data_IF_194039799953
#
_entry.id   IF_194039799953
#
_cell.length_a   1.000
_cell.length_b   1.000
_cell.length_c   1.000
_cell.angle_alpha   90.00
_cell.angle_beta   90.00
_cell.angle_gamma   90.00
#
_symmetry.space_group_name_H-M   'P 1'
#
loop_
_entity.id
_entity.type
_entity.pdbx_description
1 polymer ?
#
# COMPACT_ATOMS: atom_id res chain seq x y z
N UNK A 1 3.21 12.97 -58.03
CA UNK A 1 2.48 12.98 -57.22
C UNK A 1 3.03 12.42 -55.81
N UNK A 2 3.12 13.14 -54.94
CA UNK A 2 3.56 12.40 -53.32
C UNK A 2 2.89 13.49 -52.28
N UNK A 3 1.81 12.64 -51.88
CA UNK A 3 1.22 13.38 -50.47
C UNK A 3 2.17 13.23 -49.50
N UNK A 4 2.31 14.64 -49.38
CA UNK A 4 3.22 14.66 -47.99
C UNK A 4 2.21 14.79 -46.73
N UNK A 5 2.10 14.19 -45.93
CA UNK A 5 1.40 13.80 -44.56
C UNK A 5 1.70 14.99 -44.24
N UNK A 6 0.39 15.69 -43.61
CA UNK A 6 0.29 16.65 -42.71
C UNK A 6 0.08 16.88 -41.66
N UNK A 7 1.52 16.51 -41.03
CA UNK A 7 1.73 16.43 -39.43
C UNK A 7 1.09 17.59 -39.12
N UNK A 8 -0.03 17.36 -38.48
CA UNK A 8 -0.25 18.77 -37.63
C UNK A 8 0.67 18.57 -36.20
N UNK A 9 1.39 19.39 -36.07
CA UNK A 9 2.09 19.68 -34.83
C UNK A 9 1.20 20.36 -33.59
N UNK A 10 0.68 19.03 -32.91
CA UNK A 10 0.04 20.20 -31.69
C UNK A 10 1.14 20.21 -30.73
N UNK A 11 1.54 21.43 -30.61
CA UNK A 11 2.24 22.01 -29.83
C UNK A 11 1.22 22.00 -28.00
N UNK A 12 1.18 21.31 -27.66
CA UNK A 12 1.03 21.22 -26.00
C UNK A 12 2.03 21.56 -25.35
N UNK A 13 2.14 23.59 -25.15
CA UNK A 13 2.34 23.88 -24.02
C UNK A 13 1.61 24.16 -23.28
N UNK A 14 2.13 22.85 -22.10
CA UNK A 14 1.43 22.35 -20.86
C UNK A 14 2.46 21.72 -20.31
N UNK A 15 3.60 21.82 -19.68
CA UNK A 15 4.56 21.34 -18.80
C UNK A 15 3.60 21.55 -17.50
N UNK A 16 2.52 20.95 -16.96
CA UNK A 16 2.35 20.87 -15.13
C UNK A 16 3.98 20.45 -15.07
N UNK A 17 4.43 21.42 -14.01
CA UNK A 17 5.74 21.50 -13.27
C UNK A 17 4.88 20.14 -12.17
N UNK A 18 4.61 18.71 -12.29
CA UNK A 18 4.36 18.17 -11.47
C UNK A 18 5.84 17.60 -10.71
N UNK A 19 6.00 18.85 -9.96
CA UNK A 19 7.75 18.73 -9.05
C UNK A 19 6.95 17.23 -8.00
N UNK A 20 6.94 15.98 -8.72
CA UNK A 20 7.14 14.89 -8.02
C UNK A 20 7.58 15.28 -6.45
N UNK A 21 7.44 14.95 -5.18
CA UNK A 21 7.60 15.27 -4.16
C UNK A 21 8.94 14.06 -4.31
N UNK A 22 10.53 14.63 -4.33
CA UNK A 22 11.74 14.05 -4.03
C UNK A 22 11.28 12.62 -3.00
N UNK A 23 11.81 11.57 -4.23
CA UNK A 23 12.25 10.18 -3.48
C UNK A 23 11.76 10.48 -1.51
N UNK A 24 11.01 9.64 -0.79
CA UNK A 24 11.15 9.41 0.56
C UNK A 24 12.35 8.65 1.01
N UNK A 25 13.34 9.46 0.83
CA UNK A 25 14.85 8.50 1.18
C UNK A 25 14.83 9.83 2.71
N UNK A 26 14.17 8.82 3.37
CA UNK A 26 14.00 9.15 5.02
C UNK A 26 13.41 7.87 5.89
N UNK A 27 14.41 7.31 6.29
CA UNK A 27 14.19 6.09 7.03
C UNK A 27 13.14 6.94 8.49
N UNK A 28 12.02 7.37 8.26
CA UNK A 28 11.32 7.89 9.22
C UNK A 28 9.65 6.58 9.34
N UNK A 29 9.47 7.06 10.45
CA UNK A 29 8.00 6.29 10.55
C UNK A 29 6.75 6.85 9.04
N UNK A 30 6.39 5.85 8.58
CA UNK A 30 5.13 6.06 7.65
C UNK A 30 4.38 7.27 8.33
N UNK A 31 4.40 8.39 7.63
CA UNK A 31 3.09 9.21 8.23
C UNK A 31 2.21 8.51 8.27
N UNK A 32 1.79 9.37 9.17
CA UNK A 32 0.15 8.88 10.28
C UNK A 32 -0.71 8.94 9.14
N UNK A 33 -1.72 8.36 9.04
CA UNK A 33 -3.04 8.32 8.60
C UNK A 33 -2.80 8.21 6.93
N UNK A 34 -1.40 7.78 6.71
CA UNK A 34 -1.40 7.82 5.09
C UNK A 34 -2.21 6.26 4.74
N UNK A 35 -2.50 6.29 3.67
CA UNK A 35 -3.49 5.06 2.83
C UNK A 35 -2.51 3.68 3.35
N UNK A 36 -1.75 4.07 3.41
CA UNK A 36 -0.73 2.35 3.49
C UNK A 36 -1.09 2.12 5.03
N UNK A 37 -1.17 3.04 5.76
CA UNK A 37 -1.20 2.68 7.03
C UNK A 37 -2.62 2.14 7.70
N UNK A 38 -3.58 2.63 6.94
CA UNK A 38 -5.25 1.87 6.56
C UNK A 38 -4.98 0.62 5.84
N UNK A 39 -4.29 0.02 5.06
CA UNK A 39 -4.18 -1.26 4.70
C UNK A 39 -3.16 -1.93 5.71
N UNK A 40 -2.17 -1.59 6.40
CA UNK A 40 -1.53 -2.34 7.73
C UNK A 40 -2.26 -2.60 8.26
N UNK A 41 -3.01 -1.68 9.12
CA UNK A 41 -4.12 -1.62 10.43
C UNK A 41 -5.49 -2.63 9.83
N UNK A 42 -5.71 -2.86 8.72
CA UNK A 42 -6.61 -3.95 8.21
C UNK A 42 -5.94 -5.08 7.97
N UNK A 43 -4.78 -5.07 7.84
CA UNK A 43 -3.93 -6.83 8.21
C UNK A 43 -3.84 -7.27 9.67
N UNK A 44 -3.19 -5.79 10.21
CA UNK A 44 -3.03 -6.19 11.30
C UNK A 44 -4.14 -6.87 12.49
N UNK A 45 -5.18 -6.30 11.87
CA UNK A 45 -6.69 -6.44 12.61
C UNK A 45 -7.33 -7.93 12.08
N UNK A 46 -6.90 -8.40 11.09
CA UNK A 46 -7.16 -9.38 10.20
C UNK A 46 -6.98 -10.82 10.80
N UNK A 47 -5.38 -10.23 10.90
CA UNK A 47 -4.24 -11.39 11.40
C UNK A 47 -3.67 -11.62 12.53
N UNK A 48 -3.75 -10.99 13.37
CA UNK A 48 -2.93 -10.16 14.55
C UNK A 48 -1.94 -10.25 14.39
N UNK A 49 -1.23 -10.01 13.73
CA UNK A 49 0.01 -9.29 13.24
C UNK A 49 0.76 -8.64 14.29
N UNK A 50 1.87 -8.86 15.15
CA UNK A 50 2.74 -7.99 15.83
C UNK A 50 3.63 -7.28 15.48
N UNK A 51 3.75 -6.71 16.25
CA UNK A 51 4.74 -4.92 15.92
C UNK A 51 5.52 -5.46 14.84
N UNK A 52 6.77 -6.75 14.96
CA UNK A 52 7.79 -6.80 13.85
C UNK A 52 6.86 -7.04 12.44
N UNK A 53 6.18 -7.78 12.66
CA UNK A 53 5.17 -8.10 11.35
C UNK A 53 4.47 -7.22 10.37
N UNK A 54 4.05 -6.08 11.54
CA UNK A 54 3.19 -4.95 11.49
C UNK A 54 4.73 -3.94 10.32
N UNK A 55 5.63 -3.48 11.11
CA UNK A 55 6.37 -2.82 10.26
C UNK A 55 6.79 -3.84 9.16
N UNK A 56 7.37 -5.02 8.87
CA UNK A 56 7.93 -5.69 7.64
C UNK A 56 6.30 -5.71 6.62
N UNK A 57 5.31 -5.78 7.02
CA UNK A 57 4.24 -5.45 6.13
C UNK A 57 3.92 -4.08 5.67
N UNK A 58 4.79 -2.79 6.52
CA UNK A 58 3.92 -1.73 6.36
C UNK A 58 5.48 -1.06 5.22
N UNK A 59 6.34 -2.20 5.38
CA UNK A 59 7.93 -1.99 4.48
C UNK A 59 7.95 -3.12 2.90
N UNK A 60 7.02 -3.72 2.80
CA UNK A 60 6.79 -4.23 1.79
C UNK A 60 5.11 -3.74 1.03
N UNK A 61 4.50 -3.07 1.51
CA UNK A 61 2.89 -2.06 0.80
C UNK A 61 3.76 -1.17 0.28
N UNK A 62 4.95 -0.08 1.04
CA UNK A 62 5.83 0.54 0.50
C UNK A 62 6.45 0.38 -0.37
N UNK A 63 6.77 -1.12 -1.07
CA UNK A 63 7.54 -1.15 -1.95
C UNK A 63 9.39 -1.78 -1.53
N UNK A 64 9.21 -0.77 -0.45
CA UNK A 64 10.80 -1.51 -0.28
C UNK A 64 11.49 -2.41 -0.86
N UNK A 65 12.53 -2.72 -1.21
CA UNK A 65 13.52 -3.83 -1.85
C UNK A 65 13.63 -4.45 -0.55
N UNK A 66 13.91 -6.01 -0.61
CA UNK A 66 14.51 -6.98 0.45
C UNK A 66 15.60 -6.40 1.26
N UNK A 67 16.82 -5.51 0.43
CA UNK A 67 18.00 -5.50 0.97
C UNK A 67 17.55 -3.93 1.64
N UNK A 68 16.90 -3.06 1.84
CA UNK A 68 16.43 -2.11 2.69
C UNK A 68 15.72 -2.48 3.71
N UNK A 69 14.87 -3.51 3.36
CA UNK A 69 13.98 -4.44 4.90
C UNK A 69 15.21 -4.83 5.67
N UNK A 70 15.58 -5.76 5.32
CA UNK A 70 17.41 -6.18 6.07
C UNK A 70 18.11 -5.08 7.03
N UNK A 71 18.50 -4.07 6.28
CA UNK A 71 18.74 -2.89 7.08
C UNK A 71 18.33 -2.14 7.96
N UNK A 72 17.04 -1.84 7.91
CA UNK A 72 15.85 -1.09 8.76
C UNK A 72 15.70 -2.08 10.02
N UNK A 73 15.87 -3.39 9.61
CA UNK A 73 15.11 -4.86 10.80
C UNK A 73 17.01 -5.25 11.33
N UNK A 74 18.01 -4.73 10.98
CA UNK A 74 18.84 -4.88 11.50
C UNK A 74 19.89 -6.42 11.33
N UNK A 75 19.33 -7.13 10.46
CA UNK A 75 19.18 -8.77 9.62
C UNK A 75 19.74 -8.94 8.66
N UNK A 76 20.80 -10.15 8.79
CA UNK A 76 20.92 -10.94 7.34
C UNK A 76 19.73 -10.45 6.30
N UNK A 77 19.99 -10.45 4.72
CA UNK A 77 19.03 -11.08 3.76
C UNK A 77 18.51 -12.16 3.61
N UNK A 78 19.19 -13.43 4.30
CA UNK A 78 18.39 -14.36 4.61
C UNK A 78 17.17 -14.47 5.55
N UNK A 79 17.26 -13.96 6.44
CA UNK A 79 16.49 -13.96 7.70
C UNK A 79 15.37 -12.69 7.34
N UNK A 80 15.80 -11.85 6.66
CA UNK A 80 14.81 -11.16 6.27
C UNK A 80 13.79 -11.37 4.89
N UNK A 81 14.14 -12.22 4.17
CA UNK A 81 13.66 -13.20 3.26
C UNK A 81 12.71 -14.50 4.24
N UNK A 82 13.02 -15.02 5.18
CA UNK A 82 12.57 -15.90 5.66
C UNK A 82 11.50 -15.77 6.25
N UNK A 83 11.74 -13.77 7.14
CA UNK A 83 10.61 -13.01 7.59
C UNK A 83 9.45 -12.89 7.09
N UNK A 84 9.75 -12.42 5.52
CA UNK A 84 8.63 -11.97 4.38
C UNK A 84 7.76 -13.69 3.84
N UNK A 85 8.68 -14.22 3.83
CA UNK A 85 7.74 -15.96 3.80
C UNK A 85 6.64 -15.93 5.08
N UNK A 86 7.43 -16.08 5.70
CA UNK A 86 6.66 -16.47 6.94
C UNK A 86 5.27 -15.43 7.30
N UNK A 87 5.61 -14.46 7.11
CA UNK A 87 4.38 -13.06 7.26
C UNK A 87 3.26 -13.60 5.70
N UNK A 88 3.56 -13.57 4.52
CA UNK A 88 3.20 -14.30 3.42
C UNK A 88 2.37 -15.95 3.48
N UNK A 89 3.01 -16.83 4.72
CA UNK A 89 2.55 -18.03 4.49
C UNK A 89 1.14 -17.81 5.89
N UNK A 90 1.22 -16.27 6.73
CA UNK A 90 0.54 -16.25 7.75
C UNK A 90 -0.75 -15.60 7.27
N UNK A 91 -0.60 -14.77 5.75
CA UNK A 91 -1.59 -14.25 5.36
C UNK A 91 -2.43 -14.68 4.18
N UNK A 92 -1.66 -16.43 3.91
CA UNK A 92 -2.29 -17.01 2.89
C UNK A 92 -2.19 -16.34 1.54
N UNK A 93 -0.86 -15.40 1.54
CA UNK A 93 -0.44 -14.81 -0.13
C UNK A 93 0.95 -15.31 -0.34
N UNK A 94 0.94 -15.54 -2.11
CA UNK A 94 2.32 -15.61 -2.54
C UNK A 94 3.19 -14.66 -2.64
N UNK A 95 3.36 -13.79 -2.43
CA UNK A 95 3.85 -12.04 -2.24
C UNK A 95 3.68 -11.43 -2.64
N UNK A 96 4.49 -10.00 -2.69
CA UNK A 96 3.47 -8.87 -2.10
C UNK A 96 2.84 -8.20 -2.90
N UNK A 97 2.46 -8.97 -4.04
CA UNK A 97 1.07 -8.13 -5.20
C UNK A 97 0.10 -9.13 -4.03
N UNK A 98 -0.09 -10.43 -3.98
CA UNK A 98 -0.60 -10.60 -3.22
C UNK A 98 -1.40 -10.24 -2.08
N UNK A 99 -0.57 -9.44 -1.04
CA UNK A 99 -0.19 -9.14 0.23
C UNK A 99 -1.01 -7.91 0.03
N UNK A 100 -0.60 -7.28 -1.01
CA UNK A 100 -0.88 -5.29 -1.58
C UNK A 100 -3.02 -5.85 -1.68
N UNK A 101 -3.09 -6.85 -2.07
CA UNK A 101 -4.47 -7.07 -3.03
C UNK A 101 -5.62 -7.57 -1.88
N UNK A 102 -4.71 -8.44 -1.24
CA UNK A 102 -5.25 -8.86 0.21
C UNK A 102 -5.72 -7.58 0.95
N UNK A 103 -4.85 -6.85 1.48
CA UNK A 103 -4.92 -5.76 2.15
C UNK A 103 -5.84 -4.77 1.86
N UNK A 104 -6.13 -4.18 0.54
CA UNK A 104 -7.26 -3.56 -0.03
C UNK A 104 -8.48 -4.18 -0.08
N UNK A 105 -7.99 -5.77 -0.31
CA UNK A 105 -9.66 -5.99 -0.35
C UNK A 105 -10.06 -5.90 1.09
N UNK A 106 -9.48 -6.44 2.12
CA UNK A 106 -9.92 -6.27 3.47
C UNK A 106 -10.39 -4.99 3.93
N UNK A 107 -10.17 -3.63 3.71
CA UNK A 107 -10.30 -2.64 3.72
C UNK A 107 -11.25 -1.95 3.17
N UNK A 108 -11.66 -2.39 1.88
CA UNK A 108 -12.69 -2.09 1.30
C UNK A 108 -14.14 -2.97 2.17
N UNK A 109 -13.76 -4.18 2.16
CA UNK A 109 -14.62 -4.64 3.14
C UNK A 109 -15.19 -4.12 4.63
N UNK A 110 -13.92 -3.48 4.92
CA UNK A 110 -14.44 -2.83 6.36
C UNK A 110 -15.15 -1.61 5.75
N UNK A 111 -14.24 -0.56 4.83
CA UNK A 111 -15.46 0.47 4.47
C UNK A 111 -16.49 0.29 4.20
N UNK A 112 -17.09 -0.35 3.81
CA UNK A 112 -18.60 -1.01 3.09
C UNK A 112 -19.44 -1.22 4.71
N UNK A 113 -18.98 -1.90 5.50
CA UNK A 113 -19.34 -2.31 6.78
C UNK A 113 -19.81 -1.02 7.42
N UNK A 114 -18.65 -0.39 7.52
CA UNK A 114 -18.74 0.79 8.35
C UNK A 114 -20.12 1.61 7.58
N UNK A 115 -20.06 1.87 6.14
CA UNK A 115 -21.25 2.52 5.63
C UNK A 115 -22.77 1.81 6.13
N UNK A 116 -22.94 0.51 6.10
CA UNK A 116 -23.89 0.20 6.76
C UNK A 116 -24.14 -0.23 7.45
N UNK A 117 -23.28 0.13 8.75
CA UNK A 117 -23.58 0.27 9.89
C UNK A 117 -24.37 1.93 10.33
N UNK A 118 -23.55 2.31 9.65
CA UNK A 118 -23.98 4.38 9.90
C UNK A 118 -25.53 4.37 9.35
N UNK A 119 -25.39 3.83 8.25
CA UNK A 119 -27.14 3.91 7.63
C UNK A 119 -27.80 3.43 8.80
N UNK A 120 -27.32 1.99 8.88
CA UNK A 120 -28.81 1.54 9.94
C UNK A 120 -28.94 2.13 11.00
N UNK A 121 -27.91 2.62 11.71
CA UNK A 121 -27.79 4.01 13.07
C UNK A 121 -28.68 5.29 12.78
N UNK A 122 -28.28 5.66 11.45
CA UNK A 122 -29.50 7.10 11.35
C UNK A 122 -30.30 6.39 10.77
N UNK A 123 -31.31 5.23 10.07
CA UNK A 123 -32.68 4.74 10.45
C UNK A 123 -33.01 4.91 11.45
N UNK A 124 -32.57 4.19 12.88
CA UNK A 124 -32.77 4.06 13.72
C UNK A 124 -33.30 5.25 14.78
N UNK A 125 -32.29 6.40 14.41
CA UNK A 125 -32.68 7.68 15.45
C UNK A 125 -34.16 8.82 14.68
N UNK A 126 -34.49 8.32 13.32
CA UNK A 126 -35.38 9.03 12.67
C UNK A 126 -37.02 8.29 12.74
N UNK A 127 -36.88 7.12 13.47
CA UNK A 127 -38.29 6.46 14.06
C UNK A 127 -38.25 6.48 15.47
#
# INVERSE_FOLDING_TARGET
MNIAATTYELSFSFAPTFSLPSSPSLAGPTPAGSFVDGLVLSLVSSFKLDDGQRQLAAMLLFGRKLGAIARVLGVDSREAQARCKALFAATGTDGREGLFELACRLRATRDLSAMYMERAARSKLAS
#
